data_IF_165275351411
#
_entry.id   IF_165275351411
#
_cell.length_a   1.000
_cell.length_b   1.000
_cell.length_c   1.000
_cell.angle_alpha   90.00
_cell.angle_beta   90.00
_cell.angle_gamma   90.00
#
_symmetry.space_group_name_H-M   'P 1'
#
loop_
_entity.id
_entity.type
_entity.pdbx_description
1 polymer ?
#
# COMPACT_ATOMS: atom_id res chain seq x y z
N UNK A 1 -2.19 -1.49 19.44
CA UNK A 1 -2.49 -2.86 19.27
C UNK A 1 -2.45 -2.99 17.33
N UNK A 2 -2.65 -1.87 16.68
CA UNK A 2 -2.55 -2.76 15.56
C UNK A 2 -1.03 -3.27 15.07
N UNK A 3 0.06 -2.39 15.49
CA UNK A 3 1.68 -2.72 15.19
C UNK A 3 1.39 -3.86 15.48
N UNK A 4 1.01 -4.60 16.89
CA UNK A 4 1.27 -5.66 17.70
C UNK A 4 0.67 -6.71 16.51
N UNK A 5 -0.50 -6.78 16.56
CA UNK A 5 -1.30 -7.65 15.41
C UNK A 5 -0.32 -7.58 13.92
N UNK A 6 0.13 -6.79 13.42
CA UNK A 6 0.73 -6.78 12.27
C UNK A 6 1.88 -8.17 12.39
N UNK A 7 2.41 -7.50 13.22
CA UNK A 7 4.21 -8.28 13.88
C UNK A 7 3.97 -9.84 13.88
N UNK A 8 2.77 -10.16 15.06
CA UNK A 8 2.65 -11.86 14.81
C UNK A 8 2.15 -12.11 13.57
N UNK A 9 1.18 -11.37 12.65
CA UNK A 9 0.78 -11.75 11.22
C UNK A 9 1.69 -12.08 11.01
N UNK A 10 3.09 -11.35 10.69
CA UNK A 10 3.87 -11.55 9.62
C UNK A 10 5.36 -12.74 10.22
N UNK A 11 4.95 -13.06 11.44
CA UNK A 11 5.46 -13.94 11.94
C UNK A 11 5.31 -15.40 11.04
N UNK A 12 3.87 -15.19 11.39
CA UNK A 12 2.52 -16.67 11.19
C UNK A 12 2.67 -17.13 9.31
N UNK A 13 2.74 -15.41 8.83
CA UNK A 13 3.12 -15.91 7.29
C UNK A 13 4.20 -16.30 6.92
N UNK A 14 5.68 -15.85 7.38
CA UNK A 14 6.52 -16.39 7.08
C UNK A 14 6.22 -18.01 7.80
N UNK A 15 5.36 -18.36 8.50
CA UNK A 15 5.99 -20.00 8.32
C UNK A 15 4.70 -20.72 7.80
N UNK A 16 3.81 -19.70 7.34
CA UNK A 16 2.75 -20.60 5.99
C UNK A 16 3.03 -20.52 4.67
N UNK A 17 3.86 -19.79 4.24
CA UNK A 17 3.92 -19.24 2.84
C UNK A 17 4.39 -20.33 1.75
N UNK A 18 5.01 -21.34 2.73
CA UNK A 18 5.01 -22.74 1.46
C UNK A 18 4.14 -23.54 1.83
N UNK A 19 3.18 -23.13 2.41
CA UNK A 19 1.43 -24.01 2.59
C UNK A 19 0.37 -23.57 1.88
N UNK A 20 0.33 -23.94 0.70
CA UNK A 20 -0.70 -23.12 -0.17
C UNK A 20 -2.30 -23.26 0.29
N UNK A 21 -2.68 -24.61 0.80
CA UNK A 21 -4.13 -24.60 1.49
C UNK A 21 -3.94 -24.00 2.83
N UNK A 22 -2.79 -23.68 3.50
CA UNK A 22 -3.39 -22.98 4.33
C UNK A 22 -3.33 -21.41 4.07
N UNK A 23 -2.10 -21.19 3.21
CA UNK A 23 -2.03 -19.44 2.77
C UNK A 23 -3.21 -19.11 2.34
N UNK A 24 -3.97 -19.76 1.68
CA UNK A 24 -5.35 -19.13 1.17
C UNK A 24 -6.21 -19.14 1.98
N UNK A 25 -6.49 -20.18 3.52
CA UNK A 25 -7.38 -19.48 4.92
C UNK A 25 -7.09 -18.92 5.43
N UNK A 26 -5.58 -18.59 5.59
CA UNK A 26 -4.70 -17.65 6.38
C UNK A 26 -5.17 -15.64 5.61
N UNK A 27 -5.19 -15.90 4.31
CA UNK A 27 -5.32 -14.70 3.82
C UNK A 27 -6.84 -14.46 3.82
N UNK A 28 -7.38 -14.91 3.63
CA UNK A 28 -9.19 -15.00 3.93
C UNK A 28 -9.79 -14.88 5.50
N UNK A 29 -9.23 -15.17 6.11
CA UNK A 29 -9.22 -14.86 7.98
C UNK A 29 -8.64 -13.19 7.63
N UNK A 30 -7.20 -13.13 7.54
CA UNK A 30 -6.87 -11.88 7.55
C UNK A 30 -7.92 -10.57 6.70
N UNK A 31 -8.16 -10.52 5.22
CA UNK A 31 -9.54 -9.75 4.98
C UNK A 31 -10.79 -9.89 5.92
N UNK A 32 -11.09 -10.99 6.49
CA UNK A 32 -12.14 -10.75 7.29
C UNK A 32 -11.85 -10.04 8.86
N UNK A 33 -10.58 -9.98 9.18
CA UNK A 33 -10.10 -9.32 10.36
C UNK A 33 -10.23 -7.78 10.29
N UNK A 34 -9.80 -7.32 8.72
CA UNK A 34 -9.40 -5.71 8.38
C UNK A 34 -10.94 -5.44 7.94
N UNK A 35 -11.86 -6.23 7.71
CA UNK A 35 -12.91 -5.83 6.82
C UNK A 35 -14.09 -5.68 8.06
N UNK A 36 -14.03 -6.60 8.57
CA UNK A 36 -15.23 -6.83 9.48
C UNK A 36 -15.51 -5.67 10.43
N UNK A 37 -16.61 -5.27 10.43
CA UNK A 37 -17.07 -3.95 11.41
C UNK A 37 -17.45 -2.85 10.32
N UNK A 38 -17.80 -2.80 9.39
CA UNK A 38 -18.28 -1.72 8.07
C UNK A 38 -17.46 -1.28 7.39
N UNK A 39 -16.09 -1.47 7.85
CA UNK A 39 -14.72 -0.92 7.22
C UNK A 39 -15.10 -1.49 5.88
N UNK A 40 -14.73 0.09 4.63
CA UNK A 40 -14.51 -0.83 3.87
C UNK A 40 -13.03 -0.14 3.15
N UNK A 41 -12.48 -0.50 1.66
CA UNK A 41 -11.27 -0.07 1.00
C UNK A 41 -11.30 1.23 1.01
N UNK A 42 -12.20 2.14 0.52
CA UNK A 42 -12.62 3.62 0.18
C UNK A 42 -12.96 4.32 1.79
N UNK A 43 -13.34 3.59 3.02
CA UNK A 43 -13.08 4.15 4.02
C UNK A 43 -12.37 4.11 4.63
N UNK A 44 -10.86 3.01 4.02
CA UNK A 44 -9.46 3.33 4.67
C UNK A 44 -8.66 4.15 4.12
N UNK A 45 -8.54 4.49 2.26
CA UNK A 45 -8.09 5.17 1.87
C UNK A 45 -8.46 6.68 1.75
N UNK A 46 -9.50 7.21 2.48
CA UNK A 46 -10.39 8.51 2.50
C UNK A 46 -9.62 8.86 4.45
N UNK A 47 -9.21 10.04 3.72
CA UNK A 47 -8.49 10.72 4.79
C UNK A 47 -9.04 11.66 5.29
N UNK A 48 -9.88 11.77 6.31
CA UNK A 48 -10.40 12.44 7.06
C UNK A 48 -9.61 14.07 7.63
N UNK A 49 -10.65 15.14 7.60
CA UNK A 49 -9.89 16.45 7.88
C UNK A 49 -9.55 16.35 9.55
N UNK A 50 -9.89 15.69 10.21
CA UNK A 50 -10.23 15.11 11.73
C UNK A 50 -9.37 13.79 12.19
N UNK A 51 -9.00 13.51 11.09
CA UNK A 51 -7.96 12.14 11.30
C UNK A 51 -6.39 12.85 11.74
N UNK A 52 -6.62 11.63 13.08
CA UNK A 52 -5.00 12.06 14.02
C UNK A 52 -3.76 11.48 12.92
N UNK A 53 -2.62 11.71 13.49
CA UNK A 53 -1.37 11.05 13.17
C UNK A 53 -1.46 9.56 13.06
N UNK A 54 -2.06 9.12 14.48
CA UNK A 54 -1.87 7.84 14.30
C UNK A 54 -3.15 7.39 13.47
N UNK A 55 -4.43 7.76 13.47
CA UNK A 55 -5.52 7.36 12.32
C UNK A 55 -4.72 7.20 10.93
N UNK A 56 -4.04 7.89 10.74
CA UNK A 56 -3.73 8.11 9.06
C UNK A 56 -2.44 7.13 8.95
N UNK A 57 -1.41 7.12 10.01
CA UNK A 57 -0.45 5.83 10.05
C UNK A 57 -1.79 4.59 10.13
N UNK A 58 -2.51 4.08 10.83
CA UNK A 58 -3.65 2.90 11.09
C UNK A 58 -3.69 2.54 9.75
N UNK A 59 -4.69 3.27 8.96
CA UNK A 59 -5.16 3.50 7.68
C UNK A 59 -3.91 2.94 6.94
N UNK A 60 -2.81 3.75 6.48
CA UNK A 60 -1.97 3.37 5.74
C UNK A 60 -1.22 1.52 5.88
N UNK A 61 -1.20 1.57 7.17
CA UNK A 61 -0.65 0.10 7.65
C UNK A 61 -2.08 -1.34 7.24
N UNK A 62 -3.47 -0.58 7.29
CA UNK A 62 -4.37 -1.66 6.94
C UNK A 62 -4.56 -1.77 5.46
N UNK A 63 -4.20 -0.71 5.20
CA UNK A 63 -4.17 -0.69 3.31
C UNK A 63 -3.31 -1.60 2.60
N UNK A 64 -1.56 -1.03 3.33
CA UNK A 64 -0.41 -2.09 3.04
C UNK A 64 -0.50 -3.47 3.32
N UNK A 65 -1.58 -3.69 4.20
CA UNK A 65 -1.79 -5.34 5.05
C UNK A 65 -2.39 -6.06 3.55
N UNK A 66 -3.57 -5.11 3.34
CA UNK A 66 -4.75 -5.94 2.85
C UNK A 66 -3.83 -6.16 1.25
N UNK A 67 -2.91 -5.50 1.09
CA UNK A 67 -2.44 -5.48 -0.58
C UNK A 67 -1.54 -6.94 -0.42
N UNK A 68 -0.76 -7.04 1.07
CA UNK A 68 0.18 -8.15 1.30
C UNK A 68 -0.63 -9.40 1.37
N UNK A 69 -1.55 -9.73 1.92
CA UNK A 69 -2.49 -10.71 1.30
C UNK A 69 -2.86 -10.61 0.52
N UNK A 70 -2.56 -9.94 -0.56
CA UNK A 70 -3.24 -10.63 -1.81
C UNK A 70 -4.68 -10.29 -2.41
N UNK A 71 -4.99 -9.46 -1.70
CA UNK A 71 -6.40 -9.01 -1.17
C UNK A 71 -6.94 -8.12 -3.04
N UNK A 72 -7.53 -8.89 -4.07
CA UNK A 72 -7.68 -8.08 -5.32
C UNK A 72 -7.99 -6.91 -5.31
N UNK A 73 -8.88 -6.29 -4.27
CA UNK A 73 -9.38 -4.87 -4.88
C UNK A 73 -8.40 -4.04 -3.96
N UNK A 74 -7.60 -4.46 -2.79
CA UNK A 74 -6.56 -3.26 -2.84
C UNK A 74 -5.93 -3.24 -3.89
N UNK A 75 -5.12 -4.32 -4.48
CA UNK A 75 -3.90 -4.03 -5.33
C UNK A 75 -4.22 -3.43 -6.33
N UNK A 76 -5.84 -3.70 -6.94
CA UNK A 76 -6.66 -2.82 -8.32
C UNK A 76 -5.81 -1.54 -7.81
N UNK A 77 -6.47 -1.05 -6.68
CA UNK A 77 -6.61 0.49 -6.05
C UNK A 77 -5.58 0.96 -6.02
N UNK A 78 -4.38 0.09 -5.60
CA UNK A 78 -2.98 0.69 -5.72
C UNK A 78 -2.64 0.66 -7.09
N UNK A 79 -3.19 0.10 -7.90
CA UNK A 79 -2.59 0.89 -9.10
C UNK A 79 -3.28 1.60 -10.23
N UNK A 80 -4.67 2.10 -9.34
CA UNK A 80 -5.46 2.70 -9.69
C UNK A 80 -4.97 4.29 -9.54
N UNK A 81 -4.50 4.21 -7.91
CA UNK A 81 -4.03 5.29 -7.27
C UNK A 81 -3.08 5.82 -8.52
N UNK A 82 -1.62 4.80 -8.37
CA UNK A 82 -0.48 5.17 -9.17
C UNK A 82 -0.91 5.61 -10.34
N UNK A 83 -1.50 5.28 -10.98
CA UNK A 83 -2.35 5.93 -12.86
C UNK A 83 -2.94 7.09 -12.46
N UNK A 84 -3.42 7.69 -11.28
CA UNK A 84 -3.63 9.44 -11.42
C UNK A 84 -2.45 9.84 -10.97
N UNK A 85 -0.89 9.69 -10.78
CA UNK A 85 -0.31 10.54 -10.33
C UNK A 85 0.27 10.93 -11.31
N UNK A 86 0.43 12.26 -11.62
CA UNK A 86 1.20 12.93 -13.00
C UNK A 86 1.98 12.69 -12.87
N UNK A 87 3.07 12.26 -14.22
CA UNK A 87 3.91 12.18 -14.76
C UNK A 87 5.24 13.64 -14.11
N UNK A 88 4.51 14.55 -14.10
CA UNK A 88 5.49 15.90 -13.65
C UNK A 88 5.63 15.69 -11.86
N UNK A 89 4.91 14.75 -11.32
CA UNK A 89 5.26 14.78 -9.70
C UNK A 89 6.75 13.89 -9.62
N UNK A 90 7.20 12.75 -10.65
CA UNK A 90 8.27 12.11 -10.55
C UNK A 90 9.19 13.00 -10.87
N UNK A 91 9.38 14.28 -11.60
CA UNK A 91 9.97 14.77 -11.71
C UNK A 91 10.38 16.32 -11.25
N UNK A 92 9.29 16.84 -10.17
CA UNK A 92 9.03 17.44 -9.09
C UNK A 92 7.99 17.33 -8.03
N UNK A 93 8.52 17.02 -7.05
CA UNK A 93 7.82 16.54 -6.58
C UNK A 93 7.02 17.61 -5.04
N UNK A 94 6.96 18.80 -5.70
CA UNK A 94 5.86 20.17 -5.26
C UNK A 94 4.58 20.34 -5.88
N UNK A 95 4.15 19.11 -6.71
CA UNK A 95 2.93 19.17 -7.13
C UNK A 95 2.15 17.91 -6.44
N UNK A 96 1.11 18.45 -6.12
CA UNK A 96 0.40 17.69 -4.68
C UNK A 96 -0.47 16.58 -5.80
N UNK A 97 -0.36 15.32 -5.05
CA UNK A 97 -1.15 14.22 -5.69
C UNK A 97 -1.98 13.92 -5.48
N UNK A 98 -3.02 14.66 -4.34
CA UNK A 98 -4.05 13.92 -3.50
C UNK A 98 -4.24 12.48 -3.12
N UNK A 99 -2.80 11.95 -2.62
CA UNK A 99 -3.22 10.76 -2.44
C UNK A 99 -2.05 10.73 -0.67
N UNK A 100 -2.67 10.62 0.16
CA UNK A 100 -1.68 10.59 1.59
C UNK A 100 -0.68 9.72 1.33
N UNK A 101 0.14 10.88 2.42
CA UNK A 101 1.44 9.97 2.20
C UNK A 101 2.12 8.62 2.59
N UNK A 102 0.88 8.59 3.70
CA UNK A 102 0.91 7.17 4.87
C UNK A 102 0.68 6.03 3.07
N UNK A 103 0.11 6.07 2.63
CA UNK A 103 -0.76 5.24 1.01
C UNK A 103 0.92 5.30 0.20
N UNK A 104 1.80 6.10 0.08
CA UNK A 104 2.51 5.86 -1.52
C UNK A 104 3.70 4.68 -1.28
N UNK A 105 4.16 4.56 -0.36
CA UNK A 105 4.88 3.73 -0.49
C UNK A 105 3.89 2.47 -1.07
N UNK A 106 3.04 2.17 -0.32
CA UNK A 106 2.24 0.82 -0.89
C UNK A 106 1.72 1.05 -2.22
N UNK A 107 1.43 1.92 -2.12
CA UNK A 107 0.61 2.49 -4.14
C UNK A 107 2.05 2.11 -5.18
N UNK A 108 3.02 3.06 -4.95
CA UNK A 108 4.34 2.39 -5.60
C UNK A 108 5.13 0.82 -5.61
N UNK A 109 4.98 0.46 -4.16
CA UNK A 109 5.69 -0.97 -4.28
C UNK A 109 4.17 -2.60 -5.05
N UNK A 110 2.80 -2.09 -4.67
CA UNK A 110 2.06 -2.64 -5.20
C UNK A 110 1.64 -2.99 -6.54
N UNK A 111 1.72 -1.68 -7.22
CA UNK A 111 1.34 -1.22 -8.59
C UNK A 111 2.84 -1.89 -9.53
N UNK A 112 4.25 -1.71 -8.91
CA UNK A 112 5.28 -2.09 -9.98
C UNK A 112 5.59 -3.56 -9.57
N UNK A 113 4.82 -4.30 -7.98
CA UNK A 113 4.98 -5.69 -8.21
C UNK A 113 3.93 -6.50 -9.01
N UNK A 114 2.67 -5.97 -9.69
CA UNK A 114 1.63 -6.84 -10.22
C UNK A 114 1.60 -5.93 -12.10
N UNK A 115 1.93 -4.57 -12.16
CA UNK A 115 1.95 -4.18 -13.02
C UNK A 115 3.19 -4.47 -13.97
N UNK A 116 3.25 -5.16 -15.20
CA UNK A 116 4.54 -5.37 -15.98
C UNK A 116 5.05 -4.52 -16.67
N UNK A 117 4.92 -3.34 -16.57
CA UNK A 117 5.12 -1.99 -17.54
C UNK A 117 7.15 -1.33 -16.60
N UNK A 118 8.15 -1.95 -17.95
CA UNK A 118 9.33 -1.51 -17.76
C UNK A 118 9.02 0.51 -17.50
N UNK A 119 8.38 0.51 -18.31
CA UNK A 119 8.18 2.51 -18.30
C UNK A 119 8.05 2.94 -16.66
N UNK A 120 7.24 2.19 -15.96
CA UNK A 120 6.41 2.42 -14.54
C UNK A 120 7.81 2.57 -13.64
N UNK A 121 8.81 1.14 -13.76
CA UNK A 121 9.90 1.04 -13.10
C UNK A 121 10.69 1.93 -13.73
N UNK A 122 11.33 2.56 -14.91
CA UNK A 122 12.16 3.68 -15.47
C UNK A 122 11.86 4.59 -14.38
N UNK A 123 10.51 5.34 -14.61
CA UNK A 123 10.11 6.14 -14.10
C UNK A 123 10.57 6.49 -12.62
N UNK A 124 9.92 5.49 -11.88
CA UNK A 124 10.76 5.11 -10.54
C UNK A 124 11.30 5.30 -9.76
N UNK A 125 12.49 4.42 -10.92
CA UNK A 125 14.11 4.69 -10.79
C UNK A 125 14.40 5.85 -10.79
N UNK A 126 14.21 6.60 -11.74
CA UNK A 126 14.82 8.15 -11.94
C UNK A 126 14.34 8.59 -11.15
N UNK A 127 12.73 9.23 -10.44
CA UNK A 127 12.52 9.53 -9.03
C UNK A 127 13.36 9.09 -8.00
N UNK A 128 14.02 8.03 -7.92
CA UNK A 128 14.64 7.80 -6.53
C UNK A 128 15.98 8.37 -7.10
N UNK A 129 16.76 8.20 -8.01
CA UNK A 129 17.73 9.47 -8.43
C UNK A 129 18.01 10.34 -7.73
N UNK A 130 16.88 11.38 -8.38
CA UNK A 130 16.59 12.56 -7.73
C UNK A 130 16.21 13.01 -6.67
N UNK A 131 15.28 12.01 -5.73
CA UNK A 131 15.56 12.06 -4.50
C UNK A 131 16.46 12.10 -3.57
N UNK A 132 17.70 11.25 -3.66
CA UNK A 132 18.60 10.31 -3.21
C UNK A 132 19.89 10.85 -3.70
N UNK A 133 20.23 11.50 -4.62
CA UNK A 133 21.41 12.49 -4.91
C UNK A 133 21.02 14.05 -5.05
N UNK A 134 20.78 14.25 -3.44
CA UNK A 134 20.53 16.26 -3.69
C UNK A 134 22.01 16.00 -4.22
N UNK A 135 21.33 17.74 -5.36
CA UNK A 135 22.26 18.04 -6.55
C UNK A 135 23.30 19.25 -5.96
N UNK A 136 24.51 18.09 -6.45
CA UNK A 136 26.22 18.92 -5.88
C UNK A 136 26.32 19.83 -6.42
#
# INVERSE_FOLDING_TARGET
HWRTFQWHWDTLANLVDYLPNILDKFQTFAHQQILSGGETLDTILTLNPTDNDNTKLIKGLKFEFLCRMNHADSIRKASELFKTIPIQYFNNSDIGIGIGADFLTTVYTYHLKHDDNEADWNMMFNYYKIAVSPQA
#
